data_IF_306955125654
#
_entry.id   IF_306955125654
#
_cell.length_a   1.000
_cell.length_b   1.000
_cell.length_c   1.000
_cell.angle_alpha   90.00
_cell.angle_beta   90.00
_cell.angle_gamma   90.00
#
_symmetry.space_group_name_H-M   'P 1'
#
loop_
_entity.id
_entity.type
_entity.pdbx_description
1 polymer ?
#
# COMPACT_ATOMS: atom_id res chain seq x y z
N UNK A 1 4.09 13.20 -8.93
CA UNK A 1 2.83 12.77 -8.30
C UNK A 1 2.81 13.50 -7.12
N UNK A 2 1.63 13.66 -6.94
CA UNK A 2 1.33 14.97 -5.49
C UNK A 2 0.08 13.38 -4.81
N UNK A 3 0.35 13.33 -3.74
CA UNK A 3 -0.54 12.28 -2.80
C UNK A 3 -1.70 13.40 -1.78
N UNK A 4 -2.68 12.49 -1.71
CA UNK A 4 -3.29 13.00 -0.61
C UNK A 4 -4.73 12.15 0.18
N UNK A 5 -5.09 12.46 0.99
CA UNK A 5 -5.68 11.45 1.55
C UNK A 5 -6.67 12.27 2.33
N UNK A 6 -7.73 11.49 2.98
CA UNK A 6 -8.69 11.95 4.41
C UNK A 6 -8.25 11.79 5.38
N UNK A 7 -8.17 13.31 6.23
CA UNK A 7 -7.31 12.81 7.28
C UNK A 7 -7.94 12.97 8.61
N UNK A 8 -9.48 12.19 8.55
CA UNK A 8 -10.29 11.59 9.38
C UNK A 8 -9.56 10.15 9.39
N UNK A 9 -9.42 9.87 8.38
CA UNK A 9 -8.90 8.23 7.98
C UNK A 9 -7.80 8.04 8.60
N UNK A 10 -6.82 8.84 8.25
CA UNK A 10 -5.47 8.80 8.29
C UNK A 10 -5.34 8.92 10.19
N UNK A 11 -6.19 9.41 10.90
CA UNK A 11 -6.29 9.61 12.41
C UNK A 11 -6.76 7.68 12.87
N UNK A 12 -7.78 7.62 12.03
CA UNK A 12 -8.33 6.16 12.38
C UNK A 12 -7.23 5.27 12.13
N UNK A 13 -6.95 5.11 10.72
CA UNK A 13 -5.34 4.08 10.78
C UNK A 13 -4.44 4.31 12.02
N UNK A 14 -4.18 5.43 12.51
CA UNK A 14 -2.89 5.21 13.64
C UNK A 14 -3.49 5.17 14.47
N UNK A 15 -4.68 5.09 15.27
CA UNK A 15 -5.14 4.81 16.08
C UNK A 15 -5.90 3.11 16.32
N UNK A 16 -6.01 2.70 15.36
CA UNK A 16 -6.53 1.42 15.09
C UNK A 16 -5.41 0.37 14.68
N UNK A 17 -4.63 1.18 13.62
CA UNK A 17 -3.84 0.04 12.88
C UNK A 17 -1.97 0.35 12.98
N UNK A 18 -2.14 1.40 13.73
CA UNK A 18 -0.44 1.85 13.77
C UNK A 18 0.01 1.96 12.98
N UNK A 19 -0.66 2.91 11.64
CA UNK A 19 -0.09 2.56 9.97
C UNK A 19 -0.45 4.25 10.11
N UNK A 20 0.02 5.18 9.49
CA UNK A 20 -0.01 6.33 8.90
C UNK A 20 0.18 6.76 7.29
N UNK A 21 -0.42 7.40 6.53
CA UNK A 21 -0.55 7.42 5.04
C UNK A 21 1.36 8.53 4.63
N UNK A 22 1.34 9.38 5.96
CA UNK A 22 2.86 9.73 6.29
C UNK A 22 3.68 8.51 6.05
N UNK A 23 3.46 7.13 6.85
CA UNK A 23 4.45 6.48 6.68
C UNK A 23 4.42 5.64 5.79
N UNK A 24 3.30 5.80 5.01
CA UNK A 24 3.38 5.34 3.69
C UNK A 24 4.12 6.40 2.38
N UNK A 25 4.37 7.19 2.55
CA UNK A 25 5.10 8.20 1.63
C UNK A 25 6.35 8.12 1.74
N UNK A 26 6.90 7.60 3.27
CA UNK A 26 8.07 8.28 3.42
C UNK A 26 8.96 6.51 2.88
N UNK A 27 7.57 5.71 3.00
CA UNK A 27 8.60 4.13 2.14
C UNK A 27 8.58 4.33 0.81
N UNK A 28 7.49 5.16 0.48
CA UNK A 28 7.80 5.35 -1.11
C UNK A 28 9.01 6.06 -1.54
N UNK A 29 9.79 7.05 -0.95
CA UNK A 29 10.53 7.93 -0.64
C UNK A 29 12.08 6.94 -0.77
N UNK A 30 11.92 6.42 -0.10
CA UNK A 30 12.98 5.14 0.60
C UNK A 30 12.65 4.03 -0.86
N UNK A 31 12.63 4.21 -1.68
CA UNK A 31 12.31 2.83 -2.86
C UNK A 31 11.36 1.69 -2.27
N UNK A 32 10.92 1.73 -1.25
CA UNK A 32 9.84 0.71 -0.72
C UNK A 32 8.64 0.51 -1.67
N UNK A 33 8.58 0.98 -2.62
CA UNK A 33 6.96 0.40 -3.37
C UNK A 33 7.74 -0.50 -4.07
N UNK A 34 6.80 -1.82 -4.20
CA UNK A 34 7.43 -3.37 -4.43
C UNK A 34 6.44 -2.95 -5.90
N UNK A 35 5.45 -2.36 -6.41
CA UNK A 35 4.62 -2.86 -7.49
C UNK A 35 3.62 -2.26 -7.56
N UNK A 36 2.60 -1.90 -8.56
CA UNK A 36 1.62 -0.89 -8.35
C UNK A 36 0.42 -1.82 -9.63
N UNK A 37 -0.19 -2.44 -8.96
CA UNK A 37 -1.36 -3.62 -9.23
C UNK A 37 -2.40 -2.40 -10.24
N UNK A 38 -3.40 -3.06 -10.99
CA UNK A 38 -4.29 -2.56 -11.52
C UNK A 38 -5.41 -3.07 -10.79
N UNK A 39 -6.98 -2.63 -10.02
CA UNK A 39 -7.65 -3.11 -9.35
C UNK A 39 -8.02 -4.13 -10.03
N UNK A 40 -8.46 -5.47 -9.40
CA UNK A 40 -8.94 -6.27 -9.90
C UNK A 40 -10.55 -6.69 -10.83
N UNK A 41 -10.99 -5.68 -10.31
CA UNK A 41 -12.51 -5.36 -10.86
C UNK A 41 -12.41 -3.74 -11.72
N UNK A 42 -11.89 -3.76 -13.11
CA UNK A 42 -11.72 -2.59 -13.77
C UNK A 42 -12.66 -1.61 -14.07
N UNK A 43 -14.13 -2.19 -14.18
CA UNK A 43 -15.26 -2.03 -15.13
C UNK A 43 -15.40 -1.18 -13.82
N UNK A 44 -15.98 -1.20 -12.47
CA UNK A 44 -16.38 -0.27 -11.46
C UNK A 44 -15.38 0.37 -10.98
N UNK A 45 -14.12 0.04 -11.00
CA UNK A 45 -12.86 0.81 -10.38
C UNK A 45 -12.32 1.48 -11.67
N UNK A 46 -12.17 2.12 -12.85
CA UNK A 46 -10.92 2.03 -13.76
C UNK A 46 -9.88 2.94 -13.68
N UNK A 47 -10.03 3.44 -12.68
CA UNK A 47 -8.72 4.62 -12.08
C UNK A 47 -8.61 3.84 -10.80
N UNK A 48 -8.33 3.22 -10.33
CA UNK A 48 -7.92 2.64 -8.73
C UNK A 48 -6.73 1.38 -9.01
N UNK A 49 -5.84 1.84 -8.31
CA UNK A 49 -4.96 1.11 -8.20
C UNK A 49 -4.73 0.68 -7.11
N UNK A 50 -3.71 -0.70 -6.80
CA UNK A 50 -3.19 -0.72 -5.46
C UNK A 50 -1.66 -1.10 -5.84
N UNK A 51 -1.07 -0.02 -4.67
CA UNK A 51 0.25 0.16 -4.30
C UNK A 51 0.73 -0.56 -3.46
N UNK A 52 1.66 -1.64 -3.39
CA UNK A 52 2.41 -2.36 -2.83
C UNK A 52 3.71 -1.75 -1.93
N UNK A 53 3.39 -1.76 -0.94
CA UNK A 53 4.48 -1.07 -0.08
C UNK A 53 5.15 -1.91 1.21
N UNK A 54 6.65 -1.90 0.87
CA UNK A 54 7.11 -2.92 2.09
C UNK A 54 7.62 -1.88 3.39
N UNK A 55 6.66 -2.55 4.72
CA UNK A 55 7.29 -1.30 5.91
C UNK A 55 7.82 -2.83 6.92
N UNK A 56 8.63 -2.72 7.53
CA UNK A 56 8.87 -3.55 8.16
C UNK A 56 9.39 -4.79 7.55
N UNK A 57 8.78 -5.39 6.90
CA UNK A 57 10.00 -6.20 5.94
C UNK A 57 8.48 -6.85 5.92
N UNK A 58 7.15 -6.25 5.63
CA UNK A 58 5.71 -6.95 5.56
C UNK A 58 5.17 -5.65 4.44
N UNK A 59 4.18 -6.45 3.90
CA UNK A 59 3.86 -5.82 2.62
C UNK A 59 2.38 -5.25 2.68
N UNK A 60 2.46 -3.66 2.77
CA UNK A 60 0.73 -3.05 2.96
C UNK A 60 0.47 -2.50 1.76
N UNK A 61 -0.69 -2.92 1.43
CA UNK A 61 -1.67 -3.12 0.33
C UNK A 61 -2.49 -1.28 0.29
N UNK A 62 -1.99 -0.26 -0.65
CA UNK A 62 -2.82 1.53 -0.41
C UNK A 62 -3.48 1.23 -1.68
N UNK A 63 -5.00 0.92 -1.60
CA UNK A 63 -5.59 1.18 -2.39
C UNK A 63 -5.57 2.79 -2.87
N UNK A 64 -5.34 3.70 -4.12
CA UNK A 64 -5.51 4.35 -4.54
C UNK A 64 -6.22 5.16 -5.64
N UNK A 65 -6.98 6.19 -5.94
CA UNK A 65 -7.59 6.38 -7.32
C UNK A 65 -6.16 7.93 -7.68
N UNK A 66 -6.10 7.76 -9.47
CA UNK A 66 -5.28 8.62 -9.51
C UNK A 66 -6.00 9.27 -10.55
N UNK A 67 -6.27 10.90 -10.28
CA UNK A 67 -6.89 11.70 -11.19
C UNK A 67 -5.70 13.06 -11.37
N UNK A 68 -5.45 13.02 -13.19
CA UNK A 68 -4.65 13.84 -13.30
C UNK A 68 -2.88 13.66 -12.71
N UNK A 69 -2.95 14.58 -12.04
CA UNK A 69 -1.00 14.06 -11.02
C UNK A 69 -1.46 13.89 -9.45
N UNK A 70 -2.51 13.45 -9.20
CA UNK A 70 -2.99 13.31 -7.66
C UNK A 70 -3.09 12.02 -7.69
N UNK A 71 -3.01 11.65 -6.60
CA UNK A 71 -3.26 9.76 -6.28
C UNK A 71 -3.87 9.95 -4.75
N UNK A 72 -5.14 9.44 -4.80
CA UNK A 72 -5.63 9.70 -3.73
C UNK A 72 -5.66 8.38 -3.06
N UNK A 73 -4.62 8.39 -1.92
CA UNK A 73 -4.78 6.93 -0.89
C UNK A 73 -6.00 7.04 -0.44
N UNK A 74 -6.22 5.69 -0.61
CA UNK A 74 -8.24 5.42 0.18
C UNK A 74 -8.31 4.84 1.45
N UNK A 75 -6.77 3.50 1.79
CA UNK A 75 -6.98 2.67 2.80
C UNK A 75 -5.97 2.34 2.64
N UNK A 76 -5.06 1.71 3.69
CA UNK A 76 -4.13 0.73 4.38
C UNK A 76 -4.36 -0.01 5.11
N UNK A 77 -3.85 -1.68 4.34
CA UNK A 77 -4.43 -2.60 5.15
C UNK A 77 -3.20 -3.61 4.90
N UNK A 78 -2.64 -4.38 5.83
CA UNK A 78 -1.66 -5.54 5.77
C UNK A 78 -1.73 -6.29 5.12
N UNK A 79 -1.11 -7.32 4.10
CA UNK A 79 -1.82 -8.38 3.16
C UNK A 79 -0.53 -9.41 3.71
N UNK A 80 -1.05 -10.72 4.25
CA UNK A 80 -0.15 -11.85 4.42
C UNK A 80 0.43 -12.13 2.73
N UNK A 81 -0.79 -12.34 2.01
CA UNK A 81 -0.51 -12.97 0.41
C UNK A 81 0.55 -12.19 -0.25
N UNK A 82 0.50 -10.99 -0.08
CA UNK A 82 1.67 -10.09 -0.75
C UNK A 82 2.73 -10.08 -0.46
N UNK A 83 3.11 -10.03 0.73
CA UNK A 83 3.98 -10.17 1.84
C UNK A 83 5.14 -11.41 1.23
N UNK A 84 4.09 -13.00 1.40
CA UNK A 84 4.84 -13.92 0.89
C UNK A 84 5.41 -13.90 -0.94
N UNK A 85 4.39 -13.74 -1.41
CA UNK A 85 4.91 -13.62 -2.93
C UNK A 85 6.14 -12.21 -2.77
N UNK A 86 6.33 -10.72 -2.69
CA UNK A 86 7.13 -10.37 -2.75
C UNK A 86 8.32 -10.31 -2.35
N UNK A 87 8.12 -10.70 -0.67
CA UNK A 87 9.39 -10.97 0.14
C UNK A 87 9.97 -11.92 0.33
N UNK A 88 9.25 -13.01 -0.47
CA UNK A 88 9.55 -14.36 -0.46
C UNK A 88 9.71 -15.08 1.12
N UNK A 89 9.41 -14.54 1.78
CA UNK A 89 9.75 -14.80 3.98
C UNK A 89 9.17 -16.31 3.50
N UNK A 90 8.26 -16.81 3.14
CA UNK A 90 7.91 -18.51 2.90
C UNK A 90 9.06 -19.45 2.53
N UNK A 91 10.06 -18.72 1.28
CA UNK A 91 11.40 -19.07 1.35
C UNK A 91 12.24 -19.37 2.08
N UNK A 92 12.71 -18.07 2.78
CA UNK A 92 13.37 -17.93 3.97
C UNK A 92 13.33 -19.20 4.71
N UNK A 93 11.30 -19.85 5.17
CA UNK A 93 11.72 -20.24 6.55
C UNK A 93 11.65 -21.78 6.21
N UNK A 94 11.77 -21.98 4.32
CA UNK A 94 11.78 -23.36 4.16
C UNK A 94 13.06 -23.68 4.25
N UNK A 95 14.03 -23.00 4.21
CA UNK A 95 15.60 -23.40 4.25
C UNK A 95 16.24 -24.00 5.36
N UNK A 96 15.33 -24.07 6.27
CA UNK A 96 15.72 -25.01 7.65
C UNK A 96 15.64 -26.14 7.67
#
# INVERSE_FOLDING_TARGET
MIFDWNNEKNIMLKRDRNISFERIIIAIEQDSLLDILEHPNKEKYPNQLLLLVEIDRYVYVVPCVLENDFCFLKTIFPSRKYTAKYLDIKGEENEY
#
